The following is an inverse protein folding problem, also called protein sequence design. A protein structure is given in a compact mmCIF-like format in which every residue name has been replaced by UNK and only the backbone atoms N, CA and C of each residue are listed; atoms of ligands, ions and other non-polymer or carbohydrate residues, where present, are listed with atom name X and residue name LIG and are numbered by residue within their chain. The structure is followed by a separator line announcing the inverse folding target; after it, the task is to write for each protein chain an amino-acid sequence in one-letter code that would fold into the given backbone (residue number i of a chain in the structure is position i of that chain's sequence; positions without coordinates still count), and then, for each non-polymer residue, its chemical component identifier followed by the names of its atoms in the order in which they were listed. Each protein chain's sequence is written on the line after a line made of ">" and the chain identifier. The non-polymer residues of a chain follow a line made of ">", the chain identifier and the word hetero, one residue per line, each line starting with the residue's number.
data_IF_420689384251
#
_entry.id   IF_420689384251
#
_cell.length_a   1.000
_cell.length_b   1.000
_cell.length_c   1.000
_cell.angle_alpha   90.00
_cell.angle_beta   90.00
_cell.angle_gamma   90.00
#
_symmetry.space_group_name_H-M   'P 1'
#
loop_
_entity.id
_entity.type
_entity.pdbx_description
1 polymer ?
#
# COMPACT_ATOMS: atom_id res chain seq x y z
N UNK A 1 1.82 -3.18 30.62
CA UNK A 1 2.13 -1.66 31.71
C UNK A 1 2.55 -0.66 30.97
N UNK A 2 2.64 1.06 30.76
CA UNK A 2 2.85 1.89 30.28
C UNK A 2 4.65 1.99 30.85
N UNK A 3 5.49 1.85 30.32
CA UNK A 3 6.86 2.73 30.94
C UNK A 3 7.08 3.85 31.01
N UNK A 4 6.89 4.67 32.33
CA UNK A 4 6.82 6.01 32.66
C UNK A 4 8.61 6.51 32.89
N UNK A 5 9.02 7.52 32.87
CA UNK A 5 9.93 7.81 33.30
C UNK A 5 10.07 9.45 33.44
N UNK A 6 10.79 10.08 34.59
CA UNK A 6 10.55 11.18 34.66
C UNK A 6 11.07 12.26 34.32
N UNK A 7 10.31 13.73 33.22
CA UNK A 7 11.04 13.97 32.05
C UNK A 7 10.48 13.81 31.06
N UNK A 8 9.92 12.42 30.73
CA UNK A 8 9.21 11.74 29.43
C UNK A 8 8.33 12.46 28.93
N UNK A 9 8.41 12.99 27.53
CA UNK A 9 7.19 13.74 26.69
C UNK A 9 6.03 13.00 27.07
N UNK A 10 4.70 13.18 27.15
CA UNK A 10 3.79 12.14 27.02
C UNK A 10 2.27 13.22 26.73
N UNK A 11 1.60 12.49 26.05
CA UNK A 11 0.37 13.12 25.44
C UNK A 11 -0.74 12.08 26.28
N UNK A 12 -2.04 13.12 26.58
CA UNK A 12 -3.06 12.53 26.80
C UNK A 12 -3.11 12.05 25.92
N UNK A 13 -4.25 10.41 26.55
CA UNK A 13 -5.17 9.00 25.41
C UNK A 13 -6.54 9.71 25.47
N UNK A 14 -7.04 10.53 26.32
CA UNK A 14 -8.27 11.21 26.23
C UNK A 14 -8.43 12.23 27.30
N UNK A 15 -9.71 12.63 27.15
CA UNK A 15 -10.25 14.03 27.45
C UNK A 15 -10.45 13.79 28.44
N UNK A 16 -9.29 15.10 29.61
CA UNK A 16 -9.37 14.25 31.18
C UNK A 16 -10.50 15.29 32.23
N UNK A 17 -9.76 16.93 31.55
CA UNK A 17 -10.38 17.90 31.82
C UNK A 17 -11.29 19.09 31.05
N UNK A 18 -12.58 19.71 30.51
CA UNK A 18 -12.84 20.57 29.58
C UNK A 18 -12.83 21.60 30.36
N UNK A 19 -12.81 21.66 31.47
CA UNK A 19 -13.09 23.42 31.65
C UNK A 19 -11.65 23.83 31.09
N UNK A 20 -11.91 25.18 31.42
CA UNK A 20 -10.25 26.39 31.32
C UNK A 20 -9.15 25.88 31.49
N UNK A 21 -9.18 24.63 32.11
CA UNK A 21 -7.75 23.97 31.58
C UNK A 21 -7.66 22.83 29.99
N UNK A 22 -8.63 23.37 30.19
CA UNK A 22 -8.63 22.47 28.38
C UNK A 22 -7.72 21.54 28.28
N UNK A 23 -7.76 20.30 29.20
CA UNK A 23 -6.39 19.09 29.48
C UNK A 23 -7.34 18.13 28.35
N UNK A 24 -7.63 18.18 26.93
CA UNK A 24 -8.16 17.42 25.93
C UNK A 24 -7.31 16.13 25.20
N UNK A 25 -7.98 15.15 24.77
CA UNK A 25 -6.65 14.60 23.78
C UNK A 25 -5.81 14.76 23.28
N UNK A 26 -4.40 14.01 23.32
CA UNK A 26 -3.66 14.89 22.16
C UNK A 26 -2.49 15.71 23.19
N UNK A 27 -2.99 16.50 24.04
CA UNK A 27 -2.06 17.54 24.35
C UNK A 27 -1.36 17.17 25.20
N UNK A 28 0.00 17.60 24.67
CA UNK A 28 1.52 17.06 25.38
C UNK A 28 1.58 17.94 26.78
N UNK A 29 2.09 17.35 27.22
CA UNK A 29 3.16 17.65 29.21
C UNK A 29 4.26 16.42 28.76
N UNK A 30 4.98 16.64 30.00
CA UNK A 30 6.20 16.11 31.04
C UNK A 30 5.66 15.01 32.15
N UNK A 31 6.01 13.96 32.06
CA UNK A 31 6.31 13.45 33.43
C UNK A 31 7.07 13.84 34.34
N UNK A 32 6.35 14.79 35.72
CA UNK A 32 7.00 15.13 36.95
C UNK A 32 7.64 14.12 37.82
N UNK A 33 6.27 13.53 38.25
CA UNK A 33 6.52 12.46 39.10
C UNK A 33 5.46 11.63 39.11
N UNK A 34 5.72 10.74 40.20
CA UNK A 34 4.43 9.65 40.44
C UNK A 34 4.47 9.18 41.41
N UNK A 35 2.91 8.65 42.41
CA UNK A 35 2.93 7.98 43.35
C UNK A 35 2.56 6.30 42.87
N UNK A 36 3.28 5.36 43.82
CA UNK A 36 3.41 4.19 43.20
C UNK A 36 2.93 3.32 44.74
N UNK A 37 1.75 3.01 44.71
CA UNK A 37 1.80 2.19 45.83
C UNK A 37 2.45 0.32 45.81
N UNK A 38 2.82 -0.03 47.06
CA UNK A 38 3.25 -1.11 46.98
C UNK A 38 2.73 -1.94 46.38
N UNK A 39 3.22 -3.25 45.59
CA UNK A 39 2.48 -4.27 45.17
C UNK A 39 1.41 -3.73 44.06
N UNK A 40 1.32 -2.52 43.50
CA UNK A 40 1.00 -2.17 42.29
C UNK A 40 1.47 -2.55 41.18
N UNK A 41 0.92 -2.95 40.13
CA UNK A 41 1.86 -3.02 38.62
C UNK A 41 1.57 -1.97 38.05
N UNK A 42 1.21 -0.47 38.46
CA UNK A 42 1.08 0.46 37.96
C UNK A 42 0.96 1.71 38.83
N UNK A 43 1.28 3.08 38.26
CA UNK A 43 1.26 4.02 39.49
C UNK A 43 -0.27 4.86 39.31
N UNK A 44 -0.76 4.57 41.24
CA UNK A 44 -1.25 5.31 41.11
C UNK A 44 -1.77 6.76 40.90
N UNK A 45 -0.86 7.55 40.80
CA UNK A 45 -0.88 9.13 40.41
C UNK A 45 0.42 9.45 39.46
N UNK A 46 -0.32 9.89 38.60
CA UNK A 46 1.15 10.71 37.47
C UNK A 46 0.96 11.86 37.18
N UNK A 47 1.55 12.54 37.99
CA UNK A 47 1.78 14.36 38.21
C UNK A 47 2.60 14.43 36.60
N UNK A 48 1.56 15.20 35.32
CA UNK A 48 2.02 15.90 34.15
C UNK A 48 2.26 17.32 34.10
N UNK A 49 3.36 17.94 34.01
CA UNK A 49 3.31 19.20 33.64
C UNK A 49 3.37 19.22 32.20
N UNK A 50 2.19 20.60 32.22
CA UNK A 50 1.49 21.59 31.04
C UNK A 50 2.59 22.98 31.13
N UNK A 51 3.74 22.74 29.65
CA UNK A 51 4.63 23.87 30.32
C UNK A 51 3.57 25.56 29.55
N UNK A 52 3.16 25.28 28.65
CA UNK A 52 1.98 26.67 28.11
C UNK A 52 0.48 26.57 29.28
N UNK A 53 0.43 26.35 30.32
CA UNK A 53 -0.51 26.11 31.35
C UNK A 53 -0.62 27.27 32.03
N UNK A 54 -1.29 28.11 32.01
CA UNK A 54 -1.78 29.75 33.08
C UNK A 54 -2.37 29.35 34.65
N UNK A 55 -2.78 27.91 34.39
CA UNK A 55 -3.77 27.74 35.86
C UNK A 55 -3.01 27.12 36.92
N UNK A 56 -2.53 27.18 38.27
CA UNK A 56 -2.10 26.78 39.31
C UNK A 56 -3.50 25.60 39.97
N UNK A 57 -3.25 24.60 39.89
CA UNK A 57 -4.21 23.50 40.80
C UNK A 57 -3.77 24.12 43.09
N UNK A 58 -4.95 24.23 43.58
CA UNK A 58 -4.72 24.28 44.95
C UNK A 58 -3.88 23.21 45.41
N UNK A 59 -2.86 23.68 46.42
CA UNK A 59 -1.82 22.66 46.34
C UNK A 59 -0.73 22.26 45.88
N UNK A 60 -0.83 22.90 44.45
CA UNK A 60 0.24 22.45 43.97
C UNK A 60 1.89 23.51 44.30
N UNK A 61 2.70 22.94 43.94
CA UNK A 61 4.20 23.94 44.22
C UNK A 61 4.01 25.18 42.86
N UNK A 62 3.90 24.65 42.02
CA UNK A 62 4.32 25.12 40.23
C UNK A 62 2.75 25.43 39.81
N UNK A 63 2.69 26.37 38.32
CA UNK A 63 1.56 26.12 37.13
C UNK A 63 1.17 25.03 36.79
N UNK A 64 0.33 24.34 35.67
CA UNK A 64 0.51 23.43 35.24
C UNK A 64 0.56 21.94 35.43
N UNK A 65 0.86 21.60 36.68
CA UNK A 65 0.94 20.20 37.34
C UNK A 65 -0.52 19.69 37.52
N UNK A 66 -0.75 18.62 37.29
CA UNK A 66 -2.23 17.82 36.91
C UNK A 66 -1.99 16.19 37.08
N UNK A 67 -2.15 16.00 38.24
CA UNK A 67 -2.63 14.57 38.93
C UNK A 67 -3.69 13.76 37.56
N UNK A 68 -2.66 12.76 37.16
CA UNK A 68 -3.10 12.17 36.13
C UNK A 68 -3.74 10.36 36.93
N UNK A 69 -4.87 10.17 37.11
CA UNK A 69 -5.28 8.87 37.51
C UNK A 69 -5.70 7.96 36.41
N UNK A 70 -5.28 6.45 36.75
CA UNK A 70 -5.89 5.20 36.23
C UNK A 70 -7.15 5.36 35.53
N UNK A 71 -7.78 5.06 34.28
CA UNK A 71 -9.33 5.09 34.08
C UNK A 71 -9.56 4.27 33.61
N UNK A 72 -10.52 3.17 33.64
CA UNK A 72 -11.17 2.16 32.94
C UNK A 72 -11.99 2.54 31.81
N UNK A 73 -11.91 2.04 30.34
CA UNK A 73 -12.48 2.21 29.37
C UNK A 73 -12.86 0.15 29.05
N UNK A 74 -14.26 0.32 28.69
CA UNK A 74 -14.71 -0.64 28.26
C UNK A 74 -15.29 -0.60 26.80
N UNK A 75 -14.39 -1.59 25.97
CA UNK A 75 -15.30 -2.12 24.49
C UNK A 75 -15.92 -3.32 24.44
N UNK A 76 -17.41 -3.28 23.44
CA UNK A 76 -17.80 -4.33 22.68
C UNK A 76 -17.00 -5.06 21.56
N UNK A 77 -16.48 -6.41 21.81
CA UNK A 77 -16.02 -6.79 20.38
C UNK A 77 -17.12 -7.25 19.61
N UNK A 78 -18.46 -7.24 19.90
CA UNK A 78 -19.59 -7.82 18.82
C UNK A 78 -20.44 -6.93 19.25
N UNK A 79 -20.42 -5.78 18.83
CA UNK A 79 -21.16 -4.64 18.93
C UNK A 79 -21.89 -4.20 17.52
N UNK A 80 -21.80 -5.57 16.62
CA UNK A 80 -22.71 -5.63 15.23
C UNK A 80 -23.58 -6.62 15.76
N UNK A 81 -23.97 -7.00 16.44
CA UNK A 81 -24.99 -7.82 17.27
C UNK A 81 -26.11 -6.82 17.79
N UNK A 82 -27.55 -7.35 17.38
CA UNK A 82 -28.41 -6.99 18.47
C UNK A 82 -28.14 -6.94 19.73
N UNK A 83 -27.72 -7.58 20.46
CA UNK A 83 -27.30 -7.45 22.02
C UNK A 83 -25.89 -7.86 21.97
N UNK A 84 -24.90 -6.55 22.18
CA UNK A 84 -24.08 -6.83 22.28
C UNK A 84 -23.23 -7.43 23.93
N UNK A 85 -22.88 -8.84 23.79
CA UNK A 85 -22.47 -9.52 25.48
C UNK A 85 -21.09 -9.79 25.50
N UNK A 86 -20.09 -9.55 24.58
CA UNK A 86 -18.98 -9.62 24.09
C UNK A 86 -17.67 -8.85 24.93
N UNK A 87 -18.14 -8.02 26.16
CA UNK A 87 -17.34 -6.80 27.00
C UNK A 87 -15.82 -6.73 27.26
N UNK A 88 -14.96 -6.11 26.95
CA UNK A 88 -13.96 -5.95 27.13
C UNK A 88 -13.51 -4.78 28.07
N UNK A 89 -12.78 -5.11 29.21
CA UNK A 89 -12.35 -3.52 29.83
C UNK A 89 -10.60 -3.42 30.04
N UNK A 90 -10.15 -2.10 30.05
CA UNK A 90 -8.99 -1.68 30.76
C UNK A 90 -9.13 -0.78 31.29
N UNK A 91 -8.23 -1.16 32.69
CA UNK A 91 -7.73 -0.06 33.32
C UNK A 91 -6.11 0.22 33.41
N UNK A 92 -6.02 1.56 32.87
CA UNK A 92 -5.07 2.46 32.59
C UNK A 92 -4.37 3.53 32.94
N UNK A 93 -3.26 4.33 33.06
CA UNK A 93 -3.68 5.61 33.25
C UNK A 93 -3.45 6.46 31.86
N UNK A 94 -4.07 7.36 31.16
CA UNK A 94 -4.40 7.12 30.07
C UNK A 94 -3.19 8.35 29.25
N UNK A 95 -2.05 7.73 29.44
CA UNK A 95 -0.70 8.52 28.84
C UNK A 95 -0.30 7.91 27.46
N UNK A 96 0.29 8.48 26.73
CA UNK A 96 1.20 7.73 25.30
C UNK A 96 2.39 8.70 25.48
N UNK A 97 3.78 7.47 25.33
CA UNK A 97 5.07 8.64 24.98
C UNK A 97 4.41 9.26 23.83
N UNK A 98 5.29 10.24 23.93
CA UNK A 98 4.72 11.45 22.76
C UNK A 98 6.21 11.78 21.91
N UNK A 99 7.27 10.94 22.30
CA UNK A 99 8.29 11.38 21.33
C UNK A 99 8.19 11.37 19.84
N UNK A 100 7.11 10.50 19.51
CA UNK A 100 6.65 10.46 18.16
C UNK A 100 5.03 10.60 18.05
N UNK A 101 4.52 11.27 16.70
CA UNK A 101 3.11 11.41 16.63
C UNK A 101 2.79 10.78 15.31
N UNK A 102 1.87 9.83 15.26
CA UNK A 102 1.42 9.56 13.88
C UNK A 102 0.71 10.07 13.76
N UNK A 103 0.87 10.75 11.94
CA UNK A 103 -0.10 11.51 11.40
C UNK A 103 -1.56 11.89 11.53
N UNK A 104 -2.09 10.21 11.76
CA UNK A 104 -3.53 10.81 12.09
C UNK A 104 -3.32 10.97 13.34
N UNK A 105 -2.99 10.98 14.72
CA UNK A 105 -3.17 11.76 15.68
C UNK A 105 -2.59 13.16 15.98
N UNK A 106 -1.58 13.25 14.90
CA UNK A 106 -1.54 15.20 14.04
C UNK A 106 -2.44 15.63 13.57
N UNK A 107 -3.26 14.95 13.11
CA UNK A 107 -4.43 15.71 12.44
C UNK A 107 -5.31 17.55 13.29
N UNK A 108 -5.24 18.20 12.78
CA UNK A 108 -6.27 19.31 13.19
C UNK A 108 -5.38 20.13 14.45
N UNK A 109 -3.89 19.37 14.75
CA UNK A 109 -2.74 20.41 15.68
C UNK A 109 -2.51 21.06 14.76
N UNK A 110 -1.77 22.65 15.72
CA UNK A 110 -0.62 23.15 14.95
C UNK A 110 0.84 22.91 16.22
N UNK A 111 1.52 22.44 15.44
CA UNK A 111 3.18 21.94 16.32
C UNK A 111 4.14 23.28 15.65
N UNK A 112 4.78 23.31 16.75
CA UNK A 112 6.19 24.03 16.21
C UNK A 112 6.98 24.08 15.49
N UNK A 113 7.53 22.55 15.55
CA UNK A 113 8.11 22.41 14.43
C UNK A 113 8.21 20.18 14.39
N UNK A 114 8.45 20.09 12.97
CA UNK A 114 7.77 18.89 12.90
C UNK A 114 9.29 17.76 11.94
N UNK A 115 9.59 16.66 12.43
CA UNK A 115 10.55 15.90 11.99
C UNK A 115 9.45 14.75 10.56
N UNK A 116 9.81 14.69 9.84
CA UNK A 116 8.98 13.59 8.99
C UNK A 116 9.49 12.51 8.65
N UNK A 117 9.00 11.13 9.00
CA UNK A 117 9.39 9.83 8.35
C UNK A 117 8.64 10.00 7.12
N UNK A 118 9.58 10.15 5.86
CA UNK A 118 8.40 10.03 4.73
C UNK A 118 8.58 8.92 4.30
N UNK A 119 9.47 7.79 4.61
CA UNK A 119 9.80 6.63 3.96
C UNK A 119 8.55 5.56 4.26
N UNK A 120 7.46 5.38 3.59
CA UNK A 120 6.18 4.31 3.98
C UNK A 120 5.51 3.56 2.84
N UNK A 121 5.20 2.13 3.14
CA UNK A 121 4.75 1.65 1.89
C UNK A 121 4.10 1.98 0.86
N UNK A 122 3.93 1.75 -0.21
CA UNK A 122 3.32 1.65 -1.35
C UNK A 122 1.75 2.01 -1.15
N UNK A 123 1.40 1.32 -0.09
CA UNK A 123 0.14 0.85 0.17
C UNK A 123 -0.44 2.33 1.16
N UNK A 124 0.67 3.09 1.83
CA UNK A 124 -0.15 4.12 2.73
C UNK A 124 -0.54 5.50 1.43
N UNK A 125 -1.40 5.80 1.74
CA UNK A 125 -2.06 7.50 0.70
C UNK A 125 -0.92 8.62 1.16
N UNK A 126 -0.44 9.19 0.05
CA UNK A 126 0.91 10.05 -0.13
C UNK A 126 -0.01 11.65 0.48
N UNK A 127 -1.24 11.54 0.68
CA UNK A 127 -1.42 13.02 1.41
C UNK A 127 -1.35 12.60 3.04
N UNK A 128 -0.60 11.88 3.64
CA UNK A 128 -0.37 11.71 4.87
C UNK A 128 0.61 12.64 5.24
N UNK A 129 1.53 12.86 4.06
CA UNK A 129 2.62 13.70 3.97
C UNK A 129 2.45 15.31 3.89
N UNK A 130 1.61 15.32 2.93
CA UNK A 130 0.46 17.36 3.42
C UNK A 130 -0.34 17.09 4.56
N UNK A 131 -0.62 16.04 4.81
CA UNK A 131 -1.11 16.20 6.83
C UNK A 131 -0.36 16.72 7.28
N UNK A 132 0.84 15.81 7.48
CA UNK A 132 1.97 15.94 8.66
C UNK A 132 2.82 17.30 8.09
N UNK A 133 3.23 17.85 6.94
CA UNK A 133 3.73 19.13 6.67
C UNK A 133 3.08 20.89 6.80
N UNK A 134 1.95 19.74 6.98
CA UNK A 134 0.78 21.61 7.31
C UNK A 134 0.64 21.50 8.48
N UNK A 135 1.27 20.86 9.39
CA UNK A 135 1.09 21.18 10.84
C UNK A 135 1.68 21.79 11.68
N UNK A 136 2.87 22.77 11.07
CA UNK A 136 3.73 23.34 11.18
C UNK A 136 3.00 25.11 10.39
N UNK A 137 3.84 25.97 10.66
CA UNK A 137 3.43 27.43 10.11
C UNK A 137 4.68 27.33 8.59
N UNK A 138 5.46 27.75 9.47
CA UNK A 138 6.83 27.52 8.23
C UNK A 138 7.53 26.45 7.61
N UNK A 139 8.08 26.64 6.51
CA UNK A 139 8.81 25.51 5.97
C UNK A 139 10.08 25.29 6.70
N UNK A 140 10.72 26.14 7.61
CA UNK A 140 12.10 25.89 8.52
C UNK A 140 11.56 24.97 9.24
N UNK A 141 10.71 24.64 9.68
CA UNK A 141 10.06 24.11 11.04
C UNK A 141 9.88 22.46 10.52
N UNK A 142 10.15 22.31 9.20
CA UNK A 142 9.97 20.55 8.92
C UNK A 142 11.24 20.41 8.60
N UNK A 143 11.62 19.39 8.75
CA UNK A 143 12.85 18.69 8.57
C UNK A 143 12.84 16.77 7.85
N UNK A 144 12.76 16.76 7.05
CA UNK A 144 12.70 15.23 5.99
C UNK A 144 13.64 14.18 7.21
N UNK A 145 13.08 13.13 7.49
CA UNK A 145 14.22 12.38 8.44
C UNK A 145 15.35 11.79 7.85
N UNK A 146 14.74 11.22 6.67
CA UNK A 146 15.37 10.20 5.51
C UNK A 146 14.87 10.29 4.06
N UNK A 147 15.71 10.09 3.13
CA UNK A 147 15.50 9.52 1.84
C UNK A 147 14.00 8.77 1.40
N UNK A 148 13.39 9.51 0.76
CA UNK A 148 11.94 8.55 0.19
C UNK A 148 11.67 8.51 -0.77
N UNK A 149 10.75 7.70 -1.34
CA UNK A 149 9.57 6.95 -2.67
C UNK A 149 9.00 8.64 -3.38
N UNK A 150 10.08 9.20 -3.94
CA UNK A 150 9.52 10.15 -4.46
C UNK A 150 8.20 10.09 -5.09
N UNK A 151 7.77 9.55 -6.19
CA UNK A 151 6.93 8.89 -6.53
C UNK A 151 5.72 8.57 -6.22
N UNK A 152 5.61 8.50 -4.95
CA UNK A 152 4.61 7.81 -4.08
C UNK A 152 3.87 9.41 -4.02
N UNK A 153 4.22 10.79 -3.91
CA UNK A 153 3.56 11.94 -3.32
C UNK A 153 3.83 12.86 -5.31
N UNK A 154 4.25 11.93 -6.24
CA UNK A 154 3.90 12.11 -7.84
C UNK A 154 2.62 12.12 -8.23
N UNK A 155 1.74 11.14 -7.33
CA UNK A 155 0.18 10.43 -7.66
C UNK A 155 -0.48 11.61 -8.54
N UNK A 156 -0.64 12.49 -7.82
CA UNK A 156 -1.61 13.34 -7.92
C UNK A 156 -2.59 13.26 -6.76
N UNK A 157 -3.70 14.24 -6.74
CA UNK A 157 -4.75 13.94 -5.47
C UNK A 157 -5.32 12.75 -5.96
N UNK A 158 -6.13 12.14 -4.59
CA UNK A 158 -7.27 11.61 -4.86
C UNK A 158 -8.09 11.78 -5.67
N UNK A 159 -8.92 11.43 -6.42
CA UNK A 159 -9.90 10.97 -6.94
C UNK A 159 -10.99 11.67 -6.12
N UNK A 160 -11.33 10.80 -5.11
CA UNK A 160 -12.49 11.09 -4.22
C UNK A 160 -13.14 12.41 -3.56
N UNK A 161 -12.04 13.48 -3.43
CA UNK A 161 -12.65 14.72 -2.95
C UNK A 161 -12.72 15.54 -3.92
N UNK A 162 -11.59 15.22 -5.06
CA UNK A 162 -11.97 16.33 -6.28
C UNK A 162 -13.74 15.91 -7.30
N UNK A 163 -14.33 14.88 -6.52
CA UNK A 163 -15.48 13.96 -7.24
C UNK A 163 -15.92 14.80 -6.31
N UNK A 164 -16.10 14.91 -5.27
CA UNK A 164 -17.14 15.59 -4.25
C UNK A 164 -17.31 16.63 -4.19
N UNK A 165 -16.03 17.52 -5.03
CA UNK A 165 -16.47 18.85 -4.60
C UNK A 165 -16.63 19.41 -6.13
N UNK A 166 -16.80 18.60 -7.35
CA UNK A 166 -16.92 18.45 -8.47
C UNK A 166 -19.02 18.73 -8.50
N UNK A 167 -19.16 17.27 -7.34
CA UNK A 167 -20.57 17.07 -7.21
C UNK A 167 -21.54 18.26 -6.44
N UNK A 168 -20.93 18.64 -5.29
CA UNK A 168 -21.40 20.06 -4.58
C UNK A 168 -21.64 21.32 -5.30
N UNK A 169 -20.48 21.02 -6.79
CA UNK A 169 -20.24 22.66 -7.64
C UNK A 169 -21.53 22.24 -8.87
N UNK A 170 -22.16 21.55 -8.65
CA UNK A 170 -23.37 20.87 -9.77
C UNK A 170 -22.79 20.53 -11.17
N UNK A 171 -21.05 20.56 -11.26
CA UNK A 171 -20.36 19.76 -12.20
C UNK A 171 -21.02 18.20 -13.20
N UNK A 172 -20.85 18.10 -14.23
CA UNK A 172 -21.55 16.93 -14.59
C UNK A 172 -20.45 15.85 -14.33
N UNK A 173 -20.89 14.95 -13.94
CA UNK A 173 -19.93 13.87 -13.18
C UNK A 173 -20.05 12.73 -14.32
N UNK A 174 -19.94 12.12 -15.28
CA UNK A 174 -20.27 10.89 -15.94
C UNK A 174 -19.83 9.82 -15.01
N UNK A 175 -20.91 9.34 -13.99
CA UNK A 175 -20.93 7.97 -13.36
C UNK A 175 -20.40 6.79 -13.72
N UNK A 176 -20.87 6.58 -15.05
CA UNK A 176 -20.66 5.70 -15.92
C UNK A 176 -19.46 5.15 -16.43
N UNK A 177 -18.92 6.04 -16.98
CA UNK A 177 -16.95 5.58 -17.33
C UNK A 177 -16.21 5.65 -16.13
N UNK A 178 -17.03 6.37 -15.06
CA UNK A 178 -16.15 6.26 -13.70
C UNK A 178 -16.58 5.07 -12.72
N UNK A 179 -17.77 4.22 -13.32
CA UNK A 179 -17.84 2.88 -13.04
C UNK A 179 -16.77 1.84 -13.72
N UNK A 180 -17.23 2.22 -14.85
CA UNK A 180 -16.87 1.02 -15.89
C UNK A 180 -15.18 1.30 -15.76
N UNK A 181 -14.43 2.48 -15.21
CA UNK A 181 -13.06 2.99 -14.76
C UNK A 181 -12.30 1.71 -14.00
N UNK A 182 -13.29 1.39 -12.94
CA UNK A 182 -13.57 0.98 -11.44
C UNK A 182 -13.64 -0.82 -11.84
N UNK A 183 -14.15 -0.91 -12.55
CA UNK A 183 -14.68 -2.32 -12.84
C UNK A 183 -14.78 -2.62 -14.26
N UNK A 184 -13.57 -3.03 -14.52
CA UNK A 184 -12.88 -3.51 -15.90
C UNK A 184 -13.60 -4.91 -16.02
N UNK A 185 -14.28 -4.75 -17.07
CA UNK A 185 -14.96 -6.15 -17.75
C UNK A 185 -14.43 -6.83 -19.20
N UNK A 186 -14.72 -8.08 -18.40
CA UNK A 186 -14.24 -8.62 -20.16
C UNK A 186 -15.20 -10.18 -19.94
N UNK A 187 -15.00 -10.63 -21.20
CA UNK A 187 -16.31 -11.65 -21.60
C UNK A 187 -15.62 -13.18 -21.11
N UNK A 188 -16.35 -14.03 -20.64
CA UNK A 188 -16.00 -14.99 -20.03
C UNK A 188 -15.76 -15.93 -20.98
N UNK A 189 -14.70 -16.85 -21.44
CA UNK A 189 -14.56 -18.02 -22.10
C UNK A 189 -15.57 -18.94 -22.63
N UNK A 190 -15.98 -19.49 -21.60
CA UNK A 190 -16.55 -20.38 -21.15
C UNK A 190 -18.42 -20.32 -21.56
N UNK A 191 -18.86 -19.36 -20.43
CA UNK A 191 -20.26 -18.63 -20.66
C UNK A 191 -20.18 -17.51 -22.01
N UNK A 192 -19.32 -16.83 -22.60
CA UNK A 192 -19.85 -15.96 -22.91
C UNK A 192 -20.07 -14.26 -22.72
N UNK A 193 -20.71 -14.73 -21.16
CA UNK A 193 -20.91 -12.95 -20.44
C UNK A 193 -20.48 -12.36 -19.92
N UNK A 194 -20.45 -10.75 -20.39
CA UNK A 194 -19.69 -9.79 -20.34
C UNK A 194 -19.32 -10.33 -18.70
N UNK A 195 -18.49 -9.84 -17.66
CA UNK A 195 -18.32 -9.88 -16.53
C UNK A 195 -17.40 -8.92 -16.04
N UNK A 196 -17.26 -8.50 -14.76
CA UNK A 196 -16.51 -7.92 -13.63
C UNK A 196 -15.06 -8.55 -13.93
N UNK A 197 -14.32 -7.87 -13.54
CA UNK A 197 -12.74 -8.17 -13.18
C UNK A 197 -12.81 -9.38 -11.50
N UNK A 198 -13.53 -8.80 -10.81
CA UNK A 198 -14.09 -9.32 -9.49
C UNK A 198 -14.59 -10.73 -9.63
N UNK A 199 -15.21 -11.18 -10.75
CA UNK A 199 -15.81 -12.96 -10.61
C UNK A 199 -15.08 -13.65 -11.19
N UNK A 200 -13.46 -13.33 -11.72
CA UNK A 200 -12.75 -13.97 -11.76
C UNK A 200 -11.64 -14.03 -11.03
N UNK A 201 -10.68 -15.71 -11.23
CA UNK A 201 -9.79 -15.81 -10.32
C UNK A 201 -8.57 -14.97 -10.82
N UNK A 202 -7.45 -14.25 -9.60
CA UNK A 202 -6.53 -13.78 -10.07
C UNK A 202 -5.69 -14.43 -11.45
N UNK A 203 -4.89 -16.06 -11.40
CA UNK A 203 -4.99 -16.05 -12.78
C UNK A 203 -5.60 -16.09 -13.69
N UNK A 204 -6.43 -16.28 -13.79
CA UNK A 204 -7.34 -16.09 -15.13
C UNK A 204 -7.91 -14.72 -15.76
N UNK A 205 -8.03 -13.45 -14.54
CA UNK A 205 -7.56 -11.95 -14.88
C UNK A 205 -6.72 -11.54 -15.46
N UNK A 206 -5.66 -12.21 -15.21
CA UNK A 206 -4.36 -12.13 -15.82
C UNK A 206 -4.45 -12.71 -17.20
N UNK A 207 -4.33 -13.88 -17.47
CA UNK A 207 -4.92 -14.18 -18.78
C UNK A 207 -5.90 -13.12 -19.91
N UNK A 208 -6.56 -12.67 -19.42
CA UNK A 208 -7.68 -11.37 -19.87
C UNK A 208 -7.00 -9.98 -19.84
N UNK A 209 -5.96 -9.58 -18.96
CA UNK A 209 -5.47 -8.99 -19.22
C UNK A 209 -3.87 -8.93 -20.15
N UNK A 210 -3.55 -10.41 -20.38
CA UNK A 210 -2.50 -10.51 -21.52
C UNK A 210 -3.51 -10.60 -23.14
N UNK A 211 -4.47 -10.65 -22.63
CA UNK A 211 -6.10 -10.31 -24.09
C UNK A 211 -6.16 -12.06 -24.47
N UNK A 212 -5.92 -13.04 -23.61
CA UNK A 212 -6.26 -14.19 -23.30
C UNK A 212 -7.62 -14.58 -23.11
N UNK A 213 -7.75 -15.99 -23.35
CA UNK A 213 -9.73 -16.41 -22.65
C UNK A 213 -8.79 -16.43 -21.53
N UNK A 214 -9.93 -16.25 -20.72
CA UNK A 214 -10.35 -16.21 -19.17
C UNK A 214 -11.75 -16.62 -18.46
N UNK A 215 -11.44 -17.77 -17.85
CA UNK A 215 -13.12 -18.35 -17.45
C UNK A 215 -13.18 -17.78 -15.74
N UNK A 216 -14.47 -17.23 -15.52
CA UNK A 216 -15.12 -16.68 -14.58
C UNK A 216 -14.58 -17.91 -13.39
N UNK A 217 -15.24 -17.57 -12.01
CA UNK A 217 -15.07 -18.69 -10.76
C UNK A 217 -16.35 -19.81 -10.98
N UNK A 218 -17.31 -18.85 -11.56
CA UNK A 218 -19.13 -20.11 -11.67
C UNK A 218 -18.79 -20.68 -12.91
N UNK A 219 -17.84 -20.66 -14.02
CA UNK A 219 -17.66 -21.58 -14.80
C UNK A 219 -16.58 -22.35 -14.58
N UNK A 220 -15.46 -22.35 -13.83
CA UNK A 220 -14.16 -22.62 -13.31
C UNK A 220 -15.09 -24.19 -12.40
N UNK A 221 -15.56 -23.28 -11.66
CA UNK A 221 -16.39 -24.77 -10.24
C UNK A 221 -17.21 -25.27 -10.97
N UNK A 222 -18.09 -24.85 -12.33
CA UNK A 222 -18.98 -25.35 -12.65
C UNK A 222 -18.33 -26.94 -13.32
N UNK A 223 -16.69 -26.93 -13.84
CA UNK A 223 -16.27 -28.06 -14.29
C UNK A 223 -15.41 -28.59 -13.01
N UNK A 224 -15.42 -28.29 -11.75
CA UNK A 224 -14.74 -28.80 -10.76
C UNK A 224 -15.83 -29.51 -9.77
N UNK A 225 -16.49 -28.70 -9.56
CA UNK A 225 -17.89 -29.36 -8.44
C UNK A 225 -18.06 -28.99 -6.90
N UNK A 226 -16.68 -27.91 -6.94
CA UNK A 226 -16.23 -27.18 -5.41
C UNK A 226 -17.57 -26.10 -5.41
N UNK A 227 -17.60 -26.12 -4.11
CA UNK A 227 -19.06 -24.87 -3.65
C UNK A 227 -17.74 -23.86 -2.95
N UNK A 228 -18.42 -22.42 -3.00
CA UNK A 228 -17.18 -21.24 -2.23
C UNK A 228 -17.54 -20.03 -3.16
N UNK A 229 -17.15 -18.85 -2.29
CA UNK A 229 -17.62 -17.54 -3.27
C UNK A 229 -17.45 -17.19 -4.65
N UNK A 230 -18.79 -16.75 -5.91
CA UNK A 230 -18.07 -16.63 -6.99
C UNK A 230 -17.75 -14.74 -7.04
N UNK A 231 -17.23 -14.40 -6.43
CA UNK A 231 -16.75 -13.14 -6.17
C UNK A 231 -15.48 -13.11 -5.01
N UNK A 232 -13.93 -12.29 -6.14
CA UNK A 232 -13.39 -12.45 -4.99
C UNK A 232 -13.62 -11.27 -4.10
N UNK A 233 -12.98 -11.06 -2.67
CA UNK A 233 -12.64 -10.17 -1.57
C UNK A 233 -11.82 -8.99 -2.38
N UNK A 234 -12.55 -7.76 -2.58
CA UNK A 234 -11.76 -7.09 -2.88
C UNK A 234 -11.58 -6.21 -1.61
N UNK A 235 -10.64 -5.33 -1.42
CA UNK A 235 -10.29 -4.74 -0.95
C UNK A 235 -10.00 -3.14 -1.41
N UNK A 236 -11.45 -2.12 -1.51
CA UNK A 236 -11.64 -1.17 -2.17
C UNK A 236 -10.58 -0.18 -2.24
N UNK A 237 -10.25 0.39 -0.88
CA UNK A 237 -9.14 1.36 -0.68
C UNK A 237 -7.82 0.70 -1.32
N UNK A 238 -7.24 -0.57 -1.04
CA UNK A 238 -6.26 -0.77 -1.61
C UNK A 238 -5.93 -0.54 -3.06
N UNK A 239 -7.09 -1.25 -3.71
CA UNK A 239 -7.53 -1.08 -5.17
C UNK A 239 -7.01 0.17 -5.82
N UNK A 240 -8.19 0.93 -5.13
CA UNK A 240 -7.98 2.33 -5.35
C UNK A 240 -6.90 3.39 -5.31
N UNK A 241 -5.89 2.81 -4.43
CA UNK A 241 -4.86 3.33 -4.29
C UNK A 241 -3.63 3.19 -4.97
N UNK A 242 -4.17 2.37 -5.39
CA UNK A 242 -3.20 2.43 -7.29
C UNK A 242 -3.90 2.20 -8.62
N UNK A 243 -4.65 3.15 -8.47
CA UNK A 243 -5.32 4.15 -9.82
C UNK A 243 -3.91 4.71 -10.94
N UNK A 244 -4.60 5.09 -11.95
CA UNK A 244 -3.23 4.85 -12.93
C UNK A 244 -4.07 5.70 -14.39
N UNK A 245 -3.50 6.49 -14.76
CA UNK A 245 -4.21 7.44 -15.59
C UNK A 245 -3.51 6.83 -16.92
N UNK A 246 -4.97 6.73 -17.72
CA UNK A 246 -4.33 6.22 -18.96
C UNK A 246 -4.06 7.25 -20.15
N UNK A 247 -2.73 6.89 -20.86
CA UNK A 247 -2.45 7.51 -21.77
C UNK A 247 -3.56 8.25 -23.10
N UNK A 248 -4.22 7.22 -23.78
CA UNK A 248 -5.20 7.39 -24.67
C UNK A 248 -6.40 8.20 -24.26
N UNK A 249 -6.97 7.67 -23.27
CA UNK A 249 -8.39 8.58 -22.63
C UNK A 249 -8.09 8.98 -21.38
N UNK A 250 -7.17 9.60 -20.83
CA UNK A 250 -7.04 10.21 -19.62
C UNK A 250 -7.66 10.05 -18.36
N UNK A 251 -8.26 9.03 -18.25
CA UNK A 251 -9.05 8.33 -17.39
C UNK A 251 -8.61 7.35 -16.39
N UNK A 252 -8.47 8.15 -15.22
CA UNK A 252 -7.47 7.46 -14.00
C UNK A 252 -8.52 6.51 -14.24
N UNK A 253 -7.96 5.03 -13.78
CA UNK A 253 -8.28 3.63 -13.87
C UNK A 253 -7.41 2.99 -13.13
N UNK A 254 -8.21 1.92 -12.29
CA UNK A 254 -7.31 0.77 -11.46
C UNK A 254 -6.22 0.00 -12.23
N UNK A 255 -5.19 -0.08 -11.74
CA UNK A 255 -4.10 -1.24 -12.48
C UNK A 255 -4.95 -2.59 -13.33
N UNK A 256 -5.95 -2.81 -12.78
CA UNK A 256 -6.37 -4.22 -12.94
C UNK A 256 -7.05 -4.15 -14.58
N UNK A 257 -7.33 -2.90 -15.15
CA UNK A 257 -7.84 -2.55 -16.25
C UNK A 257 -6.79 -1.61 -17.35
N UNK A 258 -5.24 -2.43 -16.89
CA UNK A 258 -4.58 -1.95 -17.76
C UNK A 258 -3.48 -3.31 -17.93
N UNK A 259 -2.63 -3.71 -19.36
CA UNK A 259 -2.30 -4.67 -19.21
C UNK A 259 -1.11 -4.73 -18.58
N UNK A 260 -0.48 -5.98 -17.73
CA UNK A 260 0.67 -5.85 -16.89
C UNK A 260 1.69 -5.84 -17.81
N UNK A 261 1.96 -6.17 -18.90
CA UNK A 261 3.32 -5.66 -19.34
C UNK A 261 3.58 -4.45 -19.85
N UNK A 262 2.65 -3.46 -19.60
CA UNK A 262 3.06 -1.94 -19.68
C UNK A 262 2.28 -1.51 -18.92
N UNK A 263 2.57 -2.11 -17.47
CA UNK A 263 2.87 -1.49 -16.22
C UNK A 263 4.24 -1.72 -16.04
N UNK A 264 4.56 -3.04 -16.21
CA UNK A 264 6.08 -3.54 -16.03
C UNK A 264 7.22 -2.39 -16.59
N UNK A 265 6.68 -1.84 -17.38
CA UNK A 265 7.91 -0.75 -18.49
C UNK A 265 8.56 0.13 -17.27
N UNK A 266 9.68 0.68 -17.39
CA UNK A 266 10.64 1.68 -16.93
C UNK A 266 9.73 3.27 -16.74
N UNK A 267 9.53 3.50 -18.28
CA UNK A 267 8.71 4.42 -18.47
C UNK A 267 7.15 4.48 -17.93
N UNK A 268 6.56 3.39 -17.57
CA UNK A 268 4.94 3.07 -17.59
C UNK A 268 4.32 4.08 -17.80
N UNK A 269 4.51 4.93 -16.54
CA UNK A 269 3.57 5.98 -16.28
C UNK A 269 3.28 7.31 -16.91
N UNK A 270 4.04 7.06 -18.15
CA UNK A 270 3.62 8.39 -19.56
C UNK A 270 3.02 7.84 -20.52
N UNK A 271 3.27 6.26 -21.12
CA UNK A 271 3.29 5.75 -22.15
C UNK A 271 2.12 4.53 -21.58
N UNK A 272 1.48 4.23 -20.92
CA UNK A 272 0.31 2.88 -20.59
C UNK A 272 -0.93 3.24 -20.94
N UNK A 273 -1.41 2.69 -21.63
CA UNK A 273 -3.31 2.31 -22.25
C UNK A 273 -3.54 1.63 -21.68
N UNK A 274 -4.76 1.55 -20.95
CA UNK A 274 -6.04 0.30 -20.69
C UNK A 274 -6.50 -0.57 -21.31
N UNK A 275 -7.08 -1.48 -20.94
CA UNK A 275 -7.41 -2.27 -22.30
C UNK A 275 -7.65 -1.99 -23.13
N UNK A 276 -9.07 -1.30 -22.71
CA UNK A 276 -10.30 -0.76 -23.52
C UNK A 276 -9.43 -0.39 -24.42
N UNK A 277 -9.12 1.06 -24.42
CA UNK A 277 -8.03 1.46 -25.72
C UNK A 277 -7.04 1.00 -26.07
N UNK A 278 -6.35 0.18 -25.74
CA UNK A 278 -5.68 -0.61 -26.59
C UNK A 278 -5.69 -1.73 -27.35
N UNK A 279 -7.42 -2.35 -27.24
CA UNK A 279 -7.51 -3.21 -27.78
C UNK A 279 -8.62 -2.64 -28.59
N UNK A 280 -8.83 -1.59 -28.45
CA UNK A 280 -9.74 -0.98 -29.71
C UNK A 280 -8.98 -0.42 -30.54
N UNK A 281 -7.76 0.00 -30.58
CA UNK A 281 -7.10 0.18 -31.78
C UNK A 281 -7.30 -0.48 -33.33
N UNK A 282 -7.30 -0.14 -34.21
CA UNK A 282 -7.79 -0.76 -35.50
C UNK A 282 -6.40 -0.59 -36.11
N UNK A 283 -5.44 0.08 -36.17
CA UNK A 283 -3.79 -0.13 -36.38
C UNK A 283 -3.35 0.48 -35.32
N UNK A 284 -2.02 -0.41 -35.40
CA UNK A 284 -0.79 -0.52 -34.79
C UNK A 284 0.89 -0.69 -35.63
N UNK A 285 1.50 0.22 -35.37
CA UNK A 285 2.94 0.15 -35.59
C UNK A 285 3.97 -1.14 -35.20
N UNK A 286 4.38 -1.68 -36.58
CA UNK A 286 5.19 -2.77 -35.67
C UNK A 286 6.93 -1.85 -35.60
N UNK A 287 7.01 -2.76 -34.23
CA UNK A 287 8.72 -1.94 -34.24
C UNK A 287 9.96 -2.37 -35.10
N UNK A 288 9.65 -3.51 -35.68
CA UNK A 288 10.77 -4.42 -36.50
C UNK A 288 10.52 -3.91 -37.78
N UNK A 289 9.49 -3.88 -38.59
CA UNK A 289 9.45 -3.55 -40.31
C UNK A 289 9.14 -1.45 -39.68
N UNK A 290 9.03 -1.31 -39.04
CA UNK A 290 8.32 0.63 -38.92
C UNK A 290 7.01 -0.05 -39.60
N UNK A 291 6.26 -0.40 -40.24
CA UNK A 291 5.08 -0.68 -40.98
C UNK A 291 4.24 -0.44 -39.81
N UNK A 292 3.02 0.60 -40.30
CA UNK A 292 1.56 0.38 -39.40
C UNK A 292 0.54 -0.59 -39.72
N UNK A 293 0.12 -1.33 -39.56
CA UNK A 293 -0.66 -2.41 -39.90
C UNK A 293 -2.26 -2.54 -39.00
N UNK A 294 -3.12 -3.51 -39.69
CA UNK A 294 -4.21 -3.71 -39.17
C UNK A 294 -3.99 -4.29 -37.46
N UNK A 295 -4.51 -4.21 -36.56
CA UNK A 295 -4.62 -4.70 -35.36
C UNK A 295 -4.73 -6.14 -35.39
N UNK A 296 -5.43 -6.77 -36.65
CA UNK A 296 -5.68 -8.03 -36.59
C UNK A 296 -4.31 -9.14 -37.32
N UNK A 297 -3.12 -7.91 -37.30
CA UNK A 297 -1.89 -8.70 -38.10
C UNK A 297 -0.58 -8.68 -36.76
N UNK A 298 -1.43 -8.78 -35.86
CA UNK A 298 -0.43 -8.43 -34.36
C UNK A 298 -1.14 -9.76 -33.41
N UNK A 299 -0.37 -10.90 -33.04
CA UNK A 299 -1.35 -11.97 -32.18
C UNK A 299 -2.23 -11.31 -31.23
N UNK A 300 -2.99 -11.87 -30.21
CA UNK A 300 -3.89 -11.42 -29.36
C UNK A 300 -2.97 -11.13 -28.38
N UNK A 301 -1.64 -11.90 -27.57
CA UNK A 301 -1.12 -11.33 -26.59
C UNK A 301 -0.12 -10.51 -26.95
N UNK A 302 0.24 -10.28 -28.47
CA UNK A 302 1.17 -8.94 -28.51
C UNK A 302 0.65 -7.54 -28.96
N UNK A 303 -0.67 -7.65 -28.94
CA UNK A 303 -1.54 -6.11 -28.97
C UNK A 303 -1.48 -5.55 -27.74
N UNK A 304 -1.31 -6.43 -26.67
CA UNK A 304 -1.20 -5.74 -25.51
C UNK A 304 0.23 -5.60 -24.62
N UNK A 305 1.19 -5.58 -25.52
CA UNK A 305 2.76 -5.15 -25.26
C UNK A 305 2.44 -3.68 -25.68
N UNK A 306 3.67 -2.86 -24.73
CA UNK A 306 4.66 -2.05 -25.49
C UNK A 306 4.62 -1.67 -26.77
N UNK A 307 4.47 -0.68 -27.05
CA UNK A 307 4.68 -0.19 -28.59
C UNK A 307 5.61 -0.37 -29.07
N UNK A 308 6.97 0.16 -28.52
CA UNK A 308 8.07 -0.25 -28.24
C UNK A 308 8.80 -1.98 -28.65
N UNK A 309 8.00 -2.80 -28.13
CA UNK A 309 8.22 -4.25 -28.35
C UNK A 309 7.01 -4.92 -29.22
N UNK A 310 6.45 -4.07 -29.77
CA UNK A 310 4.99 -4.91 -31.35
C UNK A 310 6.37 -5.38 -31.92
N UNK A 311 5.55 -6.46 -32.63
CA UNK A 311 5.97 -7.62 -33.50
C UNK A 311 4.74 -7.83 -34.72
N UNK A 312 4.22 -7.64 -35.58
CA UNK A 312 3.10 -8.51 -36.34
C UNK A 312 3.54 -9.82 -36.54
N UNK A 313 2.60 -10.60 -37.13
CA UNK A 313 2.39 -11.95 -37.44
C UNK A 313 3.44 -12.14 -38.37
N UNK A 314 3.58 -11.81 -39.57
CA UNK A 314 4.65 -11.44 -40.07
C UNK A 314 6.56 -11.53 -39.86
N UNK A 315 6.73 -10.64 -39.31
CA UNK A 315 7.70 -10.33 -38.29
C UNK A 315 8.03 -11.80 -37.64
N UNK A 316 7.04 -12.04 -36.60
CA UNK A 316 7.12 -13.04 -35.73
C UNK A 316 7.19 -14.48 -36.57
N UNK A 317 6.45 -14.82 -37.41
CA UNK A 317 6.75 -15.92 -39.06
C UNK A 317 8.21 -16.20 -39.11
N UNK A 318 8.57 -14.75 -39.97
CA UNK A 318 9.45 -14.90 -40.96
C UNK A 318 11.13 -15.60 -39.94
N UNK A 319 10.75 -15.47 -38.49
CA UNK A 319 11.64 -16.30 -37.46
C UNK A 319 11.59 -17.53 -37.06
N UNK A 320 10.16 -17.78 -37.00
CA UNK A 320 10.01 -19.42 -36.34
C UNK A 320 10.09 -20.48 -37.58
N UNK A 321 10.55 -19.80 -39.23
CA UNK A 321 11.06 -20.81 -40.10
C UNK A 321 12.67 -21.28 -40.10
N UNK A 322 13.41 -20.59 -39.21
CA UNK A 322 15.13 -21.24 -39.51
C UNK A 322 15.48 -21.31 -38.05
N UNK A 323 15.60 -22.38 -37.57
CA UNK A 323 16.81 -22.98 -36.87
C UNK A 323 16.68 -22.29 -35.43
N UNK A 324 16.29 -23.41 -34.14
CA UNK A 324 16.07 -22.84 -33.09
C UNK A 324 17.74 -22.38 -32.34
N UNK A 325 18.46 -21.88 -32.53
CA UNK A 325 19.65 -21.19 -32.11
C UNK A 325 19.59 -19.56 -32.28
N UNK A 326 19.28 -19.20 -30.90
CA UNK A 326 19.59 -17.68 -30.46
C UNK A 326 20.11 -16.81 -31.28
N UNK A 327 19.28 -16.33 -31.94
CA UNK A 327 19.62 -15.14 -33.06
C UNK A 327 19.35 -14.04 -32.26
N UNK A 328 20.68 -12.81 -32.51
CA UNK A 328 20.61 -11.74 -31.75
C UNK A 328 19.07 -11.11 -31.67
N UNK A 329 18.21 -11.16 -30.69
CA UNK A 329 17.24 -10.00 -30.31
C UNK A 329 16.00 -10.53 -30.44
N UNK A 330 15.39 -11.84 -30.14
CA UNK A 330 14.66 -12.56 -29.71
C UNK A 330 14.52 -13.41 -28.57
N UNK A 331 13.20 -13.98 -28.20
CA UNK A 331 13.36 -14.77 -27.55
C UNK A 331 11.79 -15.68 -27.73
N UNK A 332 11.35 -16.85 -27.07
CA UNK A 332 10.28 -17.97 -26.97
C UNK A 332 9.75 -17.61 -25.93
N UNK A 333 8.43 -17.03 -25.35
CA UNK A 333 8.29 -17.54 -24.13
C UNK A 333 7.60 -18.77 -24.06
N UNK A 334 7.79 -19.17 -22.36
CA UNK A 334 7.16 -20.21 -22.37
C UNK A 334 6.27 -20.38 -21.62
N UNK A 335 5.49 -18.78 -21.43
CA UNK A 335 4.58 -18.87 -20.93
C UNK A 335 3.25 -18.50 -22.18
N UNK A 336 3.21 -18.09 -23.30
CA UNK A 336 2.80 -17.35 -24.17
C UNK A 336 2.57 -18.74 -24.75
N UNK A 337 3.50 -19.29 -25.39
CA UNK A 337 4.31 -19.98 -26.57
C UNK A 337 4.21 -19.01 -27.81
N UNK A 338 4.45 -18.28 -27.53
CA UNK A 338 4.61 -16.45 -28.60
C UNK A 338 5.93 -16.63 -29.14
N UNK A 339 6.99 -15.65 -29.45
CA UNK A 339 8.37 -15.12 -30.19
C UNK A 339 7.67 -13.65 -29.88
N UNK A 340 9.09 -13.56 -29.18
CA UNK A 340 8.81 -11.33 -28.95
C UNK A 340 10.19 -11.54 -28.83
N UNK A 341 9.94 -10.07 -29.40
CA UNK A 341 11.49 -9.45 -29.42
C UNK A 341 12.23 -9.23 -27.85
N UNK A 342 13.64 -9.36 -27.69
CA UNK A 342 14.05 -9.07 -26.39
C UNK A 342 13.91 -8.34 -25.39
N UNK A 343 13.44 -6.79 -25.91
CA UNK A 343 12.73 -5.78 -24.93
C UNK A 343 11.72 -6.26 -24.93
N UNK A 344 10.77 -7.11 -25.02
CA UNK A 344 9.96 -7.43 -24.50
C UNK A 344 9.82 -8.75 -23.25
N UNK A 345 10.79 -8.95 -22.84
CA UNK A 345 11.27 -9.97 -21.90
C UNK A 345 11.13 -9.56 -20.66
N UNK A 346 10.56 -9.61 -19.68
CA UNK A 346 10.51 -9.36 -18.52
C UNK A 346 11.31 -9.40 -17.32
N UNK A 347 11.78 -10.41 -17.84
CA UNK A 347 13.30 -11.32 -16.69
C UNK A 347 14.65 -10.87 -17.40
N UNK A 348 15.86 -10.93 -16.95
CA UNK A 348 17.05 -10.79 -17.53
C UNK A 348 17.49 -12.07 -18.36
N UNK A 349 16.54 -13.40 -17.95
CA UNK A 349 16.53 -14.59 -18.68
C UNK A 349 16.06 -14.52 -20.26
N UNK A 350 15.08 -13.97 -20.40
CA UNK A 350 14.79 -13.90 -21.96
C UNK A 350 13.49 -14.90 -21.78
N UNK A 351 13.21 -15.46 -20.88
CA UNK A 351 12.35 -16.88 -20.93
C UNK A 351 10.63 -16.45 -20.48
N UNK A 352 10.33 -15.20 -20.19
CA UNK A 352 8.85 -15.37 -20.03
C UNK A 352 8.70 -13.53 -20.58
N UNK A 353 7.80 -13.24 -21.17
CA UNK A 353 7.42 -11.79 -22.20
C UNK A 353 7.44 -10.76 -20.64
N UNK A 354 6.85 -9.49 -20.86
CA UNK A 354 6.36 -8.95 -19.72
C UNK A 354 4.85 -8.93 -19.21
N UNK A 355 3.90 -9.80 -19.64
CA UNK A 355 2.71 -9.87 -19.70
C UNK A 355 2.71 -11.48 -18.86
N UNK A 356 3.55 -12.17 -19.06
CA UNK A 356 4.35 -13.46 -18.57
C UNK A 356 5.15 -13.91 -17.61
N UNK A 357 5.88 -12.70 -17.05
CA UNK A 357 6.73 -12.87 -16.30
C UNK A 357 6.53 -12.61 -14.57
N UNK A 358 5.12 -13.40 -13.68
CA UNK A 358 5.45 -13.60 -12.89
C UNK A 358 4.64 -15.04 -12.90
N UNK A 359 5.76 -15.96 -12.52
CA UNK A 359 6.02 -17.11 -11.50
C UNK A 359 6.50 -16.91 -11.25
N UNK A 360 7.72 -16.32 -10.25
CA UNK A 360 8.07 -15.91 -9.41
C UNK A 360 7.11 -15.69 -8.18
N UNK A 361 6.29 -16.92 -7.34
CA UNK A 361 5.50 -16.65 -6.38
C UNK A 361 7.33 -16.85 -5.26
N UNK A 362 8.17 -16.97 -5.42
CA UNK A 362 9.11 -16.11 -4.15
C UNK A 362 9.16 -14.58 -5.16
N UNK A 363 8.50 -13.43 -3.88
CA UNK A 363 9.29 -12.28 -3.59
C UNK A 363 10.59 -12.45 -3.71
N UNK A 364 11.23 -12.13 -4.57
CA UNK A 364 12.85 -12.09 -4.58
C UNK A 364 13.44 -11.08 -3.24
N UNK A 365 14.06 -11.74 -2.28
CA UNK A 365 14.75 -10.92 -1.12
C UNK A 365 13.60 -11.32 0.23
N UNK A 366 12.25 -12.13 0.00
CA UNK A 366 11.24 -12.67 1.38
C UNK A 366 11.38 -13.75 1.53
N UNK A 367 12.08 -14.39 2.72
CA UNK A 367 12.55 -15.53 3.43
C UNK A 367 11.09 -15.42 4.40
N UNK A 368 10.56 -17.13 4.64
CA UNK A 368 9.75 -17.23 5.85
C UNK A 368 10.80 -17.75 6.70
N UNK A 369 10.90 -17.26 8.12
CA UNK A 369 11.59 -17.58 9.59
C UNK A 369 11.52 -19.00 9.70
N UNK A 370 12.95 -19.88 9.54
CA UNK A 370 13.15 -21.00 9.86
C UNK A 370 12.59 -21.29 11.58
N UNK A 371 12.36 -20.38 12.35
CA UNK A 371 11.34 -20.65 13.74
C UNK A 371 10.39 -21.39 12.92
N UNK A 372 9.81 -22.64 13.09
CA UNK A 372 8.63 -23.69 12.87
C UNK A 372 7.71 -23.18 13.46
N UNK A 373 7.84 -22.19 14.98
CA UNK A 373 7.19 -21.31 15.57
C UNK A 373 6.23 -20.21 15.09
N UNK A 374 7.29 -19.63 14.06
CA UNK A 374 6.87 -17.97 14.29
C UNK A 374 6.30 -18.08 12.94
N UNK A 375 7.12 -18.87 11.38
CA UNK A 375 6.00 -18.22 10.28
C UNK A 375 6.08 -17.14 9.80
N UNK A 376 6.78 -15.92 9.93
CA UNK A 376 6.76 -14.61 9.36
C UNK A 376 8.26 -14.79 8.17
N UNK A 377 7.28 -14.20 7.55
CA UNK A 377 8.03 -13.26 6.34
C UNK A 377 8.79 -12.80 6.55
N UNK A 378 9.95 -12.07 5.94
CA UNK A 378 10.65 -10.98 6.42
C UNK A 378 11.71 -10.98 4.90
N UNK A 379 12.12 -9.64 4.52
CA UNK A 379 12.69 -9.51 3.51
C UNK A 379 14.25 -9.61 3.84
N UNK A 380 14.98 -10.37 3.50
CA UNK A 380 16.88 -10.43 3.70
C UNK A 380 16.85 -11.21 2.56
N UNK A 381 18.34 -11.32 2.04
CA UNK A 381 19.20 -12.20 0.80
C UNK A 381 19.89 -13.47 1.07
N UNK A 382 20.08 -12.95 3.05
CA UNK A 382 21.18 -14.32 3.34
C UNK A 382 20.91 -14.85 5.27
N UNK A 383 19.65 -14.12 5.28
CA UNK A 383 19.26 -14.38 7.14
C UNK A 383 18.38 -15.41 7.66
N UNK A 384 18.37 -16.58 7.87
CA UNK A 384 18.02 -17.68 8.35
C UNK A 384 16.66 -17.26 9.59
N UNK A 385 16.81 -16.60 10.23
CA UNK A 385 15.37 -15.97 10.90
C UNK A 385 15.00 -14.32 11.08
N UNK A 386 14.09 -14.31 11.07
CA UNK A 386 13.61 -12.79 11.63
C UNK A 386 13.86 -12.13 12.65
N UNK A 387 14.10 -10.44 12.34
CA UNK A 387 14.38 -9.95 13.39
C UNK A 387 14.04 -9.96 14.73
N UNK A 388 13.05 -10.33 14.87
CA UNK A 388 11.91 -11.04 16.39
C UNK A 388 13.07 -12.25 16.56
N UNK A 389 13.09 -12.98 15.62
CA UNK A 389 13.85 -14.21 16.43
C UNK A 389 15.17 -14.44 16.39
N UNK A 390 15.91 -13.39 16.19
CA UNK A 390 17.04 -13.33 16.38
C UNK A 390 17.64 -13.30 17.86
N UNK A 391 18.71 -13.93 18.38
CA UNK A 391 19.21 -13.86 19.48
C UNK A 391 19.88 -12.37 19.46
N UNK A 392 19.64 -11.50 20.40
CA UNK A 392 20.24 -10.16 20.64
C UNK A 392 21.94 -10.79 20.42
N UNK A 393 22.46 -9.88 19.85
CA UNK A 393 24.41 -10.00 19.90
C UNK A 393 24.58 -9.26 21.19
N UNK A 394 25.61 -10.33 22.23
CA UNK A 394 25.76 -9.64 23.54
C UNK A 394 26.84 -8.82 23.37
N UNK A 395 26.39 -7.55 23.87
CA UNK A 395 27.72 -6.51 23.55
C UNK A 395 29.25 -7.60 23.73
N UNK A 396 30.37 -6.84 23.27
CA UNK A 396 31.26 -7.06 23.45
C UNK A 396 31.77 -7.16 24.25
N UNK A 397 32.45 -8.17 24.88
CA UNK A 397 33.17 -8.19 26.65
C UNK A 397 34.46 -7.32 26.92
N UNK A 398 34.11 -6.27 27.96
CA UNK A 398 35.69 -4.99 27.81
C UNK A 398 37.00 -6.37 28.28
N UNK A 399 37.67 -5.69 27.19
CA UNK A 399 38.82 -6.27 27.27
C UNK A 399 39.74 -6.13 28.65
N UNK A 400 39.81 -7.45 29.25
CA UNK A 400 40.99 -7.11 30.41
C UNK A 400 42.20 -6.30 30.09
N UNK A 401 42.41 -5.04 30.94
CA UNK A 401 43.80 -4.66 30.73
C UNK A 401 44.77 -5.74 31.40
N UNK A 402 45.64 -5.87 30.92
CA UNK A 402 46.77 -6.37 31.40
C UNK A 402 47.33 -4.76 32.54
N UNK A 403 47.40 -5.53 33.74
CA UNK A 403 47.99 -4.47 34.61
C UNK A 403 49.61 -5.57 34.37
N UNK A 404 49.83 -4.60 33.84
CA UNK A 404 51.74 -4.23 34.18
C UNK A 404 51.98 -3.12 34.32
#
# INVERSE_FOLDING_TARGET
>A
MLPLAIGMPVALAHHIDRSKKFLLKGRLGHVHAWEWQENEQQPSIVYVKFEDADWKLEGANEPGLYPVLPNSRTWKLDKGRKHAVLKVSRKQIPLTPAFAITAHASQGKTLKAVMLDLNVDSKIHAAYGTVVASRVRDRSDVLILRPFPLWLFQRGATEGPSLLLSKLRGEHIDWQAMHDARWPKARCQSCKELKSWDVFAFAQWEMVRANRGGQCLACQRGSIGIKGPLKRSINATATLAKSVACSRCHFTKIEEAFPRAQLAQKDANTKRQCCACRLGATQLNCAICGSRKPAKDFSPTMRTMPDDTLACIACQQQLSGKAKRLRTGWFFCRGCKESFPNRAAGNDEGKHCLNCSIRGTRQTGWQTCRNRKCGNRFQATEQALCPDCRPRQRPPRPRKTNKM
#
